data_IF_921343566439
#
_entry.id   IF_921343566439
#
_cell.length_a   1.000
_cell.length_b   1.000
_cell.length_c   1.000
_cell.angle_alpha   90.00
_cell.angle_beta   90.00
_cell.angle_gamma   90.00
#
_symmetry.space_group_name_H-M   'P 1'
#
loop_
_entity.id
_entity.type
_entity.pdbx_description
1 polymer ?
#
# COMPACT_ATOMS: atom_id res chain seq x y z
N UNK A 1 -19.02 -12.56 25.37
CA UNK A 1 -19.20 -13.43 24.33
C UNK A 1 -18.30 -11.66 23.36
N UNK A 2 -17.27 -12.38 23.00
CA UNK A 2 -16.42 -11.45 21.65
C UNK A 2 -17.16 -11.58 20.66
N UNK A 3 -17.49 -10.81 20.16
CA UNK A 3 -18.08 -10.27 18.41
C UNK A 3 -17.15 -10.47 17.78
N UNK A 4 -17.57 -11.46 17.04
CA UNK A 4 -17.03 -12.57 15.94
C UNK A 4 -17.26 -11.94 14.47
N UNK A 5 -18.47 -10.82 14.62
CA UNK A 5 -18.43 -10.32 13.08
C UNK A 5 -17.51 -9.68 12.63
N UNK A 6 -16.54 -9.10 13.02
CA UNK A 6 -15.25 -8.37 12.05
C UNK A 6 -14.56 -9.44 11.40
N UNK A 7 -14.62 -10.75 11.90
CA UNK A 7 -14.36 -11.73 11.42
C UNK A 7 -14.35 -12.65 10.63
N UNK A 8 -16.34 -12.70 10.33
CA UNK A 8 -17.18 -13.26 9.74
C UNK A 8 -16.77 -12.96 7.95
N UNK A 9 -16.59 -14.21 6.96
CA UNK A 9 -16.16 -14.49 6.00
C UNK A 9 -17.41 -13.35 5.17
N UNK A 10 -16.81 -12.20 4.73
CA UNK A 10 -17.44 -11.44 3.91
C UNK A 10 -18.51 -11.96 2.70
N UNK A 11 -18.39 -12.98 2.44
CA UNK A 11 -18.96 -13.85 1.16
C UNK A 11 -19.61 -14.97 1.59
N UNK A 12 -20.32 -15.54 3.07
CA UNK A 12 -20.21 -16.47 3.66
C UNK A 12 -21.36 -16.24 4.77
N UNK A 13 -21.62 -14.63 5.07
CA UNK A 13 -22.70 -13.82 5.97
C UNK A 13 -23.22 -12.58 5.75
N UNK A 14 -24.72 -12.97 6.01
CA UNK A 14 -25.39 -11.72 5.26
C UNK A 14 -24.88 -10.33 5.88
N UNK A 15 -23.81 -10.13 6.95
CA UNK A 15 -23.87 -8.85 7.74
C UNK A 15 -22.56 -8.31 6.68
N UNK A 16 -22.83 -7.45 5.42
CA UNK A 16 -21.50 -7.01 4.91
C UNK A 16 -20.61 -6.27 5.55
N UNK A 17 -20.99 -5.24 6.92
CA UNK A 17 -20.80 -4.29 7.35
C UNK A 17 -19.25 -4.67 8.06
N UNK A 18 -18.98 -5.90 8.18
CA UNK A 18 -17.90 -6.10 9.80
C UNK A 18 -16.52 -6.15 9.44
N UNK A 19 -16.04 -6.53 8.11
CA UNK A 19 -14.96 -6.57 7.21
C UNK A 19 -13.79 -5.38 7.14
N UNK A 20 -14.92 -4.41 6.87
CA UNK A 20 -14.56 -3.15 6.55
C UNK A 20 -12.98 -2.20 6.98
N UNK A 21 -13.18 -2.12 8.55
CA UNK A 21 -12.45 -1.90 9.02
C UNK A 21 -10.58 -1.98 9.16
N UNK A 22 -10.95 -3.51 8.37
CA UNK A 22 -9.28 -4.46 8.41
C UNK A 22 -8.84 -3.77 7.10
N UNK A 23 -9.84 -3.84 6.40
CA UNK A 23 -9.83 -3.42 4.52
C UNK A 23 -9.10 -2.17 4.63
N UNK A 24 -9.28 -0.92 5.59
CA UNK A 24 -9.06 0.39 5.74
C UNK A 24 -7.37 0.34 6.56
N UNK A 25 -7.27 -0.85 7.52
CA UNK A 25 -6.51 -0.71 8.11
C UNK A 25 -4.89 -1.43 7.15
N UNK A 26 -5.50 -2.01 6.22
CA UNK A 26 -3.91 -3.01 5.62
C UNK A 26 -4.00 -2.06 4.41
N UNK A 27 -4.83 -1.27 3.67
CA UNK A 27 -4.46 -0.24 2.59
C UNK A 27 -4.09 1.10 3.07
N UNK A 28 -4.23 1.54 4.39
CA UNK A 28 -3.43 2.94 4.61
C UNK A 28 -2.70 2.63 5.72
N UNK A 29 -2.18 1.77 6.12
CA UNK A 29 -0.88 1.32 6.90
C UNK A 29 0.56 1.64 6.75
N UNK A 30 0.34 1.27 4.78
CA UNK A 30 1.56 0.87 4.17
C UNK A 30 1.81 2.29 3.93
N UNK A 31 1.20 3.39 3.75
CA UNK A 31 1.10 4.69 3.15
C UNK A 31 1.49 5.77 4.22
N UNK A 32 0.56 5.53 5.55
CA UNK A 32 0.84 6.17 6.72
C UNK A 32 2.38 5.58 7.44
N UNK A 33 2.91 4.84 7.33
CA UNK A 33 4.44 4.38 8.00
C UNK A 33 5.18 5.32 6.87
N UNK A 34 5.24 4.79 5.06
CA UNK A 34 5.87 5.71 4.68
C UNK A 34 6.06 6.67 4.72
N UNK A 35 4.77 7.72 4.95
CA UNK A 35 4.88 9.26 5.06
C UNK A 35 5.30 9.19 6.37
N UNK A 36 4.83 8.62 7.96
CA UNK A 36 6.23 8.64 8.82
C UNK A 36 7.62 8.84 8.46
N UNK A 37 8.04 7.87 7.78
CA UNK A 37 9.65 8.13 7.49
C UNK A 37 10.33 8.96 7.04
N UNK A 38 9.41 9.53 6.32
CA UNK A 38 9.93 11.15 5.46
C UNK A 38 9.47 12.52 6.46
N UNK A 39 9.09 12.31 7.62
CA UNK A 39 8.67 13.15 8.67
C UNK A 39 9.29 12.79 9.85
N UNK A 40 9.62 12.04 10.35
CA UNK A 40 10.32 11.61 11.57
C UNK A 40 11.20 13.00 12.04
N UNK A 41 11.68 12.78 13.56
CA UNK A 41 12.02 13.68 13.86
C UNK A 41 13.91 13.48 14.01
N UNK A 42 13.74 11.91 13.46
CA UNK A 42 15.18 11.76 12.87
C UNK A 42 15.64 12.54 11.45
N UNK A 43 14.71 13.70 11.07
CA UNK A 43 15.53 14.14 9.78
C UNK A 43 17.08 14.51 9.59
N UNK A 44 17.56 15.09 10.18
CA UNK A 44 18.81 15.47 10.46
C UNK A 44 19.72 14.19 10.17
N UNK A 45 19.21 12.59 10.22
CA UNK A 45 20.08 11.58 9.62
C UNK A 45 19.56 11.57 8.35
N UNK A 46 19.03 12.19 7.63
CA UNK A 46 18.56 12.42 6.16
C UNK A 46 19.90 12.86 4.93
N UNK A 47 20.88 13.26 5.67
CA UNK A 47 22.31 13.72 5.00
C UNK A 47 23.30 12.63 4.02
N UNK A 48 23.09 11.33 5.15
CA UNK A 48 23.78 10.40 4.71
C UNK A 48 22.99 9.62 3.19
N UNK A 49 21.94 9.97 2.55
CA UNK A 49 21.30 9.59 1.29
C UNK A 49 21.85 10.67 0.71
N UNK A 50 21.91 11.68 0.74
CA UNK A 50 22.59 12.97 0.01
C UNK A 50 24.37 12.49 -0.11
N UNK A 51 25.26 12.12 0.65
CA UNK A 51 26.40 11.67 1.21
C UNK A 51 26.30 10.07 0.54
N UNK A 52 25.84 9.70 -0.04
CA UNK A 52 25.58 8.23 -0.36
C UNK A 52 25.55 8.97 -1.92
N UNK A 53 26.51 7.55 -2.85
CA UNK A 53 27.12 7.32 -4.15
C UNK A 53 26.09 7.02 -5.05
N UNK A 54 24.93 6.40 -4.08
CA UNK A 54 23.55 5.49 -4.69
C UNK A 54 22.32 6.57 -4.87
N UNK A 55 22.24 5.89 -6.14
CA UNK A 55 20.90 7.14 -6.76
C UNK A 55 19.51 7.27 -6.46
N UNK A 56 19.07 8.81 -6.19
CA UNK A 56 17.89 8.63 -5.34
C UNK A 56 17.05 8.26 -5.82
N UNK A 57 16.74 7.72 -7.11
CA UNK A 57 15.92 6.36 -7.51
C UNK A 57 15.89 5.53 -6.63
N UNK A 58 16.99 4.72 -7.09
CA UNK A 58 17.16 3.70 -6.07
C UNK A 58 17.05 3.71 -4.48
N UNK A 59 17.34 4.87 -3.96
CA UNK A 59 16.63 4.89 -2.39
C UNK A 59 15.29 5.05 -2.30
N UNK A 60 14.81 6.02 -2.63
CA UNK A 60 13.37 5.83 -2.75
C UNK A 60 12.57 4.65 -3.00
N UNK A 61 12.78 3.78 -3.94
CA UNK A 61 12.51 2.65 -4.92
C UNK A 61 12.82 1.45 -3.85
N UNK A 62 13.34 1.82 -2.99
CA UNK A 62 13.89 1.01 -1.82
C UNK A 62 13.54 1.06 -0.29
N UNK A 63 12.98 2.86 -0.18
CA UNK A 63 11.97 2.75 0.95
C UNK A 63 10.16 2.14 0.99
N UNK A 64 10.30 2.45 -0.51
CA UNK A 64 8.79 1.74 -0.85
C UNK A 64 8.41 0.47 -0.47
N UNK A 65 9.54 -0.80 -1.30
CA UNK A 65 9.62 -1.68 -1.24
C UNK A 65 9.99 -2.12 0.17
N UNK A 66 10.72 -1.55 1.55
CA UNK A 66 10.94 -1.87 2.51
C UNK A 66 9.86 -1.91 3.26
N UNK A 67 8.89 -0.79 3.08
CA UNK A 67 7.66 -0.54 3.91
C UNK A 67 6.49 -1.47 3.13
N UNK A 68 6.37 -1.94 2.32
CA UNK A 68 5.76 -3.09 1.34
C UNK A 68 6.10 -4.36 1.71
N UNK A 69 7.03 -4.45 2.27
CA UNK A 69 7.95 -5.93 2.62
C UNK A 69 7.74 -6.48 3.79
N UNK A 70 8.30 -5.72 4.54
CA UNK A 70 8.19 -5.81 6.38
C UNK A 70 7.30 -5.36 6.74
N UNK A 71 6.35 -3.96 6.40
CA UNK A 71 5.26 -3.87 7.20
C UNK A 71 4.11 -4.47 6.53
N UNK A 72 3.86 -4.12 5.42
CA UNK A 72 2.53 -4.88 4.41
C UNK A 72 3.07 -5.88 4.84
N UNK A 73 3.55 -6.69 3.95
CA UNK A 73 3.60 -7.88 3.65
C UNK A 73 3.89 -8.95 5.32
N UNK A 74 4.35 -8.28 6.52
CA UNK A 74 3.82 -9.07 7.65
C UNK A 74 2.88 -9.11 8.72
N UNK A 75 2.20 -7.76 8.23
CA UNK A 75 0.62 -7.47 8.50
C UNK A 75 -0.10 -8.38 7.73
N UNK A 76 0.22 -8.68 6.73
CA UNK A 76 -0.78 -9.22 6.05
C UNK A 76 -0.46 -10.57 6.09
N UNK A 77 0.67 -11.20 6.44
CA UNK A 77 0.97 -12.60 7.20
C UNK A 77 0.20 -13.09 8.18
N UNK A 78 0.08 -11.96 8.95
CA UNK A 78 -0.46 -11.87 10.09
C UNK A 78 -1.87 -12.12 9.95
N UNK A 79 -2.96 -11.26 9.10
CA UNK A 79 -4.09 -11.28 8.77
C UNK A 79 -4.45 -12.58 7.63
N UNK A 80 -3.62 -13.04 7.16
CA UNK A 80 -3.81 -14.47 5.98
C UNK A 80 -3.85 -15.52 7.43
N UNK A 81 -2.78 -15.55 8.26
CA UNK A 81 -3.13 -16.83 9.32
C UNK A 81 -4.44 -16.85 9.79
N UNK A 82 -5.18 -15.35 10.36
CA UNK A 82 -6.18 -14.76 11.18
C UNK A 82 -7.34 -16.10 10.23
N UNK A 83 -7.44 -15.06 8.80
CA UNK A 83 -8.55 -15.45 8.19
C UNK A 83 -8.75 -16.97 7.57
N UNK A 84 -7.32 -17.88 7.70
CA UNK A 84 -7.09 -18.83 7.74
C UNK A 84 -7.72 -19.73 9.15
N UNK A 85 -8.31 -19.37 9.83
CA UNK A 85 -8.50 -20.07 10.96
C UNK A 85 -10.27 -19.97 10.57
N UNK A 86 -10.77 -18.77 9.94
CA UNK A 86 -12.19 -18.22 10.41
C UNK A 86 -12.85 -18.70 8.81
N UNK A 87 -12.13 -18.80 7.46
CA UNK A 87 -12.73 -18.92 6.54
C UNK A 87 -12.51 -20.93 6.69
N UNK A 88 -12.22 -21.32 7.45
CA UNK A 88 -12.01 -22.20 6.88
C UNK A 88 -11.22 -23.47 5.92
N UNK A 89 -10.49 -22.53 4.96
CA UNK A 89 -9.98 -22.50 3.86
C UNK A 89 -8.82 -21.87 3.90
N UNK A 90 -7.68 -22.53 3.71
CA UNK A 90 -6.13 -21.56 3.79
C UNK A 90 -5.90 -20.83 2.61
N UNK A 91 -6.50 -21.79 1.33
CA UNK A 91 -6.18 -21.20 0.03
C UNK A 91 -6.73 -19.72 -0.22
N UNK A 92 -8.13 -19.59 0.58
CA UNK A 92 -9.12 -18.57 -0.15
C UNK A 92 -8.44 -17.31 0.53
N UNK A 93 -7.90 -17.62 2.37
CA UNK A 93 -7.67 -16.66 2.98
C UNK A 93 -6.19 -16.02 2.41
N UNK A 94 -5.15 -17.11 1.88
CA UNK A 94 -4.44 -16.45 0.92
C UNK A 94 -4.70 -15.69 -0.44
N UNK A 95 -5.44 -16.26 -1.24
CA UNK A 95 -5.93 -15.16 -2.51
C UNK A 95 -6.17 -14.50 -1.90
N UNK A 96 -7.12 -14.13 -1.03
CA UNK A 96 -7.89 -12.70 -0.35
C UNK A 96 -6.62 -12.02 -0.02
N UNK A 97 -5.63 -12.46 0.71
CA UNK A 97 -4.17 -11.41 1.20
C UNK A 97 -3.77 -10.78 0.10
N UNK A 98 -3.34 -11.84 -0.43
CA UNK A 98 -3.07 -11.71 -1.80
C UNK A 98 -3.54 -10.31 -2.67
N UNK A 99 -4.64 -10.37 -2.68
CA UNK A 99 -5.32 -9.41 -3.92
C UNK A 99 -5.17 -8.26 -3.07
N UNK A 100 -5.63 -8.18 -1.37
CA UNK A 100 -5.67 -6.87 -0.59
C UNK A 100 -4.12 -6.35 -0.48
N UNK A 101 -3.21 -6.72 -0.96
CA UNK A 101 -1.59 -6.70 -0.75
C UNK A 101 -1.21 -6.16 -2.43
N UNK A 102 -1.70 -6.23 -3.16
CA UNK A 102 -1.42 -5.81 -4.74
C UNK A 102 -2.61 -4.51 -4.58
N UNK A 103 -3.79 -4.24 -4.05
CA UNK A 103 -4.44 -2.91 -3.63
C UNK A 103 -3.83 -2.13 -3.00
N UNK A 104 -3.11 -2.74 -1.78
CA UNK A 104 -2.53 -1.51 -0.70
C UNK A 104 -1.20 -1.47 -1.27
N UNK A 105 -0.23 -2.03 -2.52
CA UNK A 105 0.70 -1.59 -3.10
C UNK A 105 0.73 -0.65 -3.60
N UNK A 106 -0.44 -1.03 -5.17
CA UNK A 106 -0.43 -0.06 -5.93
C UNK A 106 -0.95 1.28 -5.24
N UNK A 107 -1.27 1.47 -4.12
CA UNK A 107 -1.96 2.83 -3.91
C UNK A 107 -0.59 3.45 -2.86
N UNK A 108 0.41 2.85 -2.60
CA UNK A 108 1.47 3.47 -1.82
C UNK A 108 2.09 3.39 -3.04
N UNK A 109 2.42 3.05 -4.16
CA UNK A 109 2.91 3.42 -5.31
C UNK A 109 2.53 5.06 -6.19
N UNK A 110 1.17 4.70 -6.15
CA UNK A 110 0.40 5.74 -6.20
C UNK A 110 1.03 6.92 -5.21
N UNK A 111 0.69 6.78 -3.97
CA UNK A 111 1.58 8.28 -3.15
C UNK A 111 3.01 8.34 -3.11
N UNK A 112 3.84 7.24 -3.45
CA UNK A 112 5.25 7.51 -3.82
C UNK A 112 5.49 8.40 -5.25
N UNK A 113 4.73 7.84 -5.77
CA UNK A 113 4.28 8.90 -7.25
C UNK A 113 3.55 9.93 -7.55
N UNK A 114 2.79 10.21 -6.31
CA UNK A 114 2.46 11.35 -6.51
C UNK A 114 3.75 12.74 -5.98
N UNK A 115 4.44 12.72 -5.08
CA UNK A 115 5.74 13.01 -4.02
C UNK A 115 6.72 12.64 -4.07
N UNK A 116 7.51 11.80 -4.63
CA UNK A 116 8.69 10.86 -4.35
C UNK A 116 9.61 11.85 -3.42
N UNK A 117 10.37 11.33 -1.84
CA UNK A 117 10.54 12.28 -1.35
C UNK A 117 11.91 11.18 -0.75
N UNK A 118 13.37 11.58 -0.61
CA UNK A 118 14.08 10.70 0.46
C UNK A 118 13.67 10.13 1.70
N UNK A 119 13.76 9.23 2.21
CA UNK A 119 13.43 9.10 3.84
C UNK A 119 14.79 10.18 4.73
N UNK A 120 13.39 10.70 5.52
CA UNK A 120 13.90 11.83 6.80
C UNK A 120 14.80 13.16 5.64
N UNK A 121 13.99 13.30 4.32
CA UNK A 121 14.31 14.97 3.87
C UNK A 121 13.33 15.94 4.04
N UNK A 122 12.55 15.35 5.10
CA UNK A 122 11.54 16.54 5.43
C UNK A 122 11.51 17.03 6.95
N UNK A 123 11.46 17.98 7.11
CA UNK A 123 11.17 18.57 8.92
C UNK A 123 9.71 18.46 9.21
N UNK A 124 9.67 17.61 10.11
CA UNK A 124 8.17 17.49 10.53
C UNK A 124 7.46 18.59 10.83
N UNK A 125 6.78 18.78 9.96
CA UNK A 125 5.64 20.59 9.61
C UNK A 125 4.40 20.19 9.86
N UNK A 126 3.94 20.51 10.91
CA UNK A 126 2.20 20.20 11.66
C UNK A 126 1.78 21.16 10.61
N UNK A 127 1.14 20.57 10.32
CA UNK A 127 -0.55 21.13 9.60
C UNK A 127 -0.50 21.19 8.10
N UNK A 128 0.56 21.13 7.36
CA UNK A 128 0.48 21.42 6.00
C UNK A 128 0.22 20.66 4.65
N UNK A 129 -0.75 19.39 5.17
CA UNK A 129 -0.77 17.83 4.27
C UNK A 129 -2.17 17.37 4.84
N UNK A 130 -3.55 18.04 4.63
CA UNK A 130 -5.04 17.42 4.76
C UNK A 130 -5.35 17.26 3.44
N UNK A 131 -5.00 17.61 2.55
CA UNK A 131 -5.58 17.73 1.52
C UNK A 131 -5.33 16.80 0.59
N UNK A 132 -4.00 16.23 0.20
CA UNK A 132 -3.11 15.38 -0.57
C UNK A 132 -4.03 13.83 0.27
N UNK A 133 -3.40 13.90 2.11
CA UNK A 133 -3.87 12.76 2.52
C UNK A 133 -5.49 12.57 2.18
N UNK A 134 -6.55 13.83 2.46
CA UNK A 134 -7.81 13.45 2.18
C UNK A 134 -8.10 12.72 0.98
N UNK A 135 -7.88 13.01 -0.60
CA UNK A 135 -7.84 12.76 -1.27
C UNK A 135 -7.40 11.19 -1.80
N UNK A 136 -6.59 10.70 -0.98
CA UNK A 136 -5.96 9.47 -1.18
C UNK A 136 -6.47 8.86 0.22
N UNK A 137 -7.06 9.19 0.75
CA UNK A 137 -8.33 8.77 1.75
C UNK A 137 -9.67 8.26 1.19
N UNK A 138 -10.39 9.13 0.51
CA UNK A 138 -10.82 8.88 -0.40
C UNK A 138 -11.01 8.11 -1.35
N UNK A 139 -9.85 7.99 -1.99
CA UNK A 139 -9.95 6.79 -3.22
C UNK A 139 -9.49 5.64 -2.83
N UNK A 140 -8.70 5.69 -1.66
CA UNK A 140 -8.76 4.39 -1.58
C UNK A 140 -9.38 3.41 -0.79
N UNK A 141 -10.39 4.57 0.22
CA UNK A 141 -11.02 4.32 0.80
C UNK A 141 -12.55 3.50 -0.53
N UNK A 142 -12.68 4.35 -1.94
CA UNK A 142 -13.62 4.22 -2.36
C UNK A 142 -13.20 2.98 -3.06
N UNK A 143 -12.21 2.61 -3.31
CA UNK A 143 -10.96 1.14 -4.14
C UNK A 143 -11.47 -0.32 -3.20
N UNK A 144 -11.17 0.17 -1.33
CA UNK A 144 -11.95 -0.99 -0.25
C UNK A 144 -12.83 -1.05 -0.69
N UNK A 145 -14.19 -0.24 -0.82
CA UNK A 145 -15.04 -0.21 -0.52
C UNK A 145 -15.62 -1.29 -2.44
N UNK A 146 -14.98 -1.39 -3.04
CA UNK A 146 -15.66 -2.15 -4.30
C UNK A 146 -14.72 -3.57 -4.15
N UNK A 147 -14.04 -4.02 -2.83
CA UNK A 147 -13.62 -5.14 -2.51
C UNK A 147 -14.66 -6.16 -2.99
N UNK A 148 -15.88 -6.07 -2.35
CA UNK A 148 -16.52 -6.88 -1.62
C UNK A 148 -17.71 -7.22 -2.69
N UNK A 149 -17.76 -6.45 -3.64
CA UNK A 149 -18.56 -6.49 -5.02
C UNK A 149 -17.82 -7.04 -6.23
N UNK A 150 -16.88 -7.04 -6.22
CA UNK A 150 -15.87 -7.75 -6.91
C UNK A 150 -15.28 -9.30 -6.59
N UNK A 151 -14.82 -9.73 -5.76
CA UNK A 151 -14.66 -10.79 -5.14
C UNK A 151 -15.41 -11.94 -5.25
N UNK A 152 -16.94 -12.11 -5.27
CA UNK A 152 -17.21 -12.88 -5.66
C UNK A 152 -17.35 -13.69 -6.96
N UNK A 153 -17.06 -12.74 -7.91
CA UNK A 153 -17.09 -12.84 -9.48
C UNK A 153 -15.33 -13.72 -9.60
N UNK A 154 -14.57 -12.78 -9.02
CA UNK A 154 -13.42 -13.12 -8.85
C UNK A 154 -13.01 -15.04 -8.43
N UNK A 155 -13.79 -15.32 -7.56
CA UNK A 155 -13.69 -16.95 -6.83
C UNK A 155 -14.63 -17.63 -7.67
N UNK A 156 -16.20 -17.25 -8.14
CA UNK A 156 -16.85 -18.16 -9.04
C UNK A 156 -16.00 -18.85 -10.62
N UNK A 157 -14.89 -17.57 -10.95
CA UNK A 157 -14.56 -17.80 -12.27
C UNK A 157 -13.29 -17.67 -11.99
N UNK A 158 -11.99 -18.40 -12.15
CA UNK A 158 -10.74 -18.88 -12.21
C UNK A 158 -9.99 -18.26 -13.42
N UNK A 159 -10.73 -17.63 -14.58
CA UNK A 159 -9.86 -17.26 -15.60
C UNK A 159 -10.33 -15.36 -15.01
N UNK A 160 -11.07 -15.16 -14.86
CA UNK A 160 -11.11 -13.53 -14.11
C UNK A 160 -10.21 -13.53 -13.06
N UNK A 161 -10.15 -14.82 -11.94
CA UNK A 161 -9.17 -14.37 -11.42
C UNK A 161 -7.85 -13.77 -11.58
N UNK A 162 -7.71 -14.55 -12.44
CA UNK A 162 -6.08 -15.35 -13.09
C UNK A 162 -5.99 -13.37 -14.45
N UNK A 163 -6.75 -13.06 -14.85
CA UNK A 163 -7.06 -11.66 -15.48
C UNK A 163 -6.89 -10.41 -14.62
N UNK A 164 -7.69 -10.34 -13.41
CA UNK A 164 -7.19 -9.44 -12.83
C UNK A 164 -5.64 -9.41 -11.86
N UNK A 165 -5.36 -10.57 -11.71
CA UNK A 165 -4.26 -10.59 -10.93
C UNK A 165 -2.82 -10.26 -11.99
N UNK A 166 -2.96 -10.83 -12.73
CA UNK A 166 -2.40 -10.22 -14.25
C UNK A 166 -2.21 -8.82 -14.84
N UNK A 167 -3.21 -8.72 -14.54
CA UNK A 167 -3.72 -6.52 -14.79
C UNK A 167 -2.92 -5.55 -13.52
N UNK A 168 -3.07 -6.39 -12.33
CA UNK A 168 -2.68 -5.45 -10.90
C UNK A 168 -1.36 -6.05 -11.07
N UNK A 169 -0.87 -6.82 -11.15
CA UNK A 169 1.10 -7.20 -11.33
C UNK A 169 1.44 -5.92 -12.47
N UNK A 170 0.77 -6.43 -13.56
CA UNK A 170 1.07 -5.52 -14.91
C UNK A 170 0.98 -4.23 -14.68
N UNK A 171 -0.17 -3.40 -14.16
CA UNK A 171 -0.27 -2.37 -13.17
C UNK A 171 0.82 -1.64 -12.26
N UNK A 172 0.96 -2.65 -11.33
CA UNK A 172 2.11 -2.56 -10.42
C UNK A 172 4.12 -2.12 -11.10
N UNK A 173 4.05 -3.26 -11.83
CA UNK A 173 4.90 -2.88 -13.02
C UNK A 173 5.21 -1.25 -14.03
N UNK A 174 4.36 -1.22 -14.67
CA UNK A 174 4.33 0.00 -15.08
C UNK A 174 4.01 1.23 -14.22
N UNK A 175 3.67 1.67 -12.80
CA UNK A 175 3.54 2.34 -12.08
C UNK A 175 5.26 2.43 -11.58
N UNK A 176 5.85 1.16 -11.41
CA UNK A 176 7.06 1.30 -10.84
C UNK A 176 8.22 1.94 -11.99
N UNK A 177 7.83 1.66 -13.52
CA UNK A 177 8.60 1.91 -14.47
C UNK A 177 8.07 3.57 -14.35
N UNK A 178 7.30 4.27 -14.58
CA UNK A 178 6.88 5.70 -14.49
C UNK A 178 7.16 6.02 -12.85
N UNK A 179 7.69 5.72 -12.38
CA UNK A 179 8.09 6.14 -10.84
C UNK A 179 9.39 6.61 -10.56
N UNK A 180 10.34 5.84 -11.57
CA UNK A 180 11.81 5.57 -12.31
C UNK A 180 11.46 6.53 -12.97
N UNK A 181 10.96 7.05 -13.86
CA UNK A 181 10.95 8.00 -14.89
C UNK A 181 10.83 9.17 -13.77
N UNK A 182 10.09 9.64 -13.54
CA UNK A 182 9.57 10.70 -12.24
C UNK A 182 10.37 11.00 -11.44
N UNK A 183 11.36 10.17 -11.19
CA UNK A 183 12.44 10.48 -9.88
C UNK A 183 13.33 11.16 -10.97
N UNK A 184 14.10 10.39 -11.66
CA UNK A 184 14.87 11.14 -12.78
C UNK A 184 14.73 12.56 -12.89
N UNK A 185 13.47 12.52 -13.27
CA UNK A 185 12.99 14.52 -13.81
C UNK A 185 12.97 15.31 -12.63
N UNK A 186 12.28 14.73 -11.24
CA UNK A 186 12.50 15.22 -10.07
C UNK A 186 13.97 15.76 -9.25
N UNK A 187 15.14 14.88 -9.52
CA UNK A 187 16.04 15.04 -8.74
C UNK A 187 17.04 15.80 -9.52
N UNK A 188 16.83 15.38 -11.17
CA UNK A 188 17.74 15.81 -11.88
C UNK A 188 17.48 17.65 -12.11
N UNK A 189 16.11 18.15 -11.95
CA UNK A 189 15.87 19.38 -11.28
C UNK A 189 16.99 20.25 -10.09
N UNK A 190 17.10 19.40 -9.15
CA UNK A 190 17.81 19.70 -8.06
C UNK A 190 19.12 20.06 -8.28
N UNK A 191 19.94 19.05 -8.83
CA UNK A 191 21.24 18.66 -9.51
C UNK A 191 21.75 20.01 -10.23
N UNK A 192 20.61 20.73 -10.90
CA UNK A 192 20.91 22.03 -11.82
C UNK A 192 20.83 23.25 -10.91
N UNK A 193 20.26 23.10 -10.15
CA UNK A 193 19.45 24.62 -9.09
C UNK A 193 20.48 25.16 -8.21
N UNK A 194 21.72 24.13 -7.63
CA UNK A 194 22.83 24.98 -6.75
C UNK A 194 23.93 25.52 -7.53
#
# INVERSE_FOLDING_TARGET
MMDTSAFADPFAAEDVNSGVSIYFAVVFLPITLHMALHASESWRAGWIFFASPASSSRIVIATKNFVAVYFLGAYLLLVAAVWSVFYQRVWHALVHAMFVWLIAHLLLQCAVLVKPVLPFASEPRRGERTGGLFLMFFGGGTLAAFIPFLMPAVYAHPPIAVAVFAFMVAATAALEYALRLRIDEVVGDLEFRN
#
